data_IF_708417347068
#
_entry.id   IF_708417347068
#
_cell.length_a   1.000
_cell.length_b   1.000
_cell.length_c   1.000
_cell.angle_alpha   90.00
_cell.angle_beta   90.00
_cell.angle_gamma   90.00
#
_symmetry.space_group_name_H-M   'P 1'
#
loop_
_entity.id
_entity.type
_entity.pdbx_description
1 polymer ?
#
# COMPACT_ATOMS: atom_id res chain seq x y z
N UNK A 1 -20.69 -14.38 6.30
CA UNK A 1 -20.11 -12.85 5.85
C UNK A 1 -19.16 -13.15 7.05
N UNK A 2 -19.54 -12.60 8.19
CA UNK A 2 -18.29 -12.73 8.98
C UNK A 2 -17.08 -13.34 9.36
N UNK A 3 -17.25 -14.62 8.71
CA UNK A 3 -16.12 -15.42 8.58
C UNK A 3 -15.09 -15.28 7.39
N UNK A 4 -16.02 -14.77 6.37
CA UNK A 4 -14.85 -14.04 4.95
C UNK A 4 -14.20 -13.00 5.34
N UNK A 5 -14.88 -12.17 6.09
CA UNK A 5 -14.25 -10.93 6.41
C UNK A 5 -12.60 -11.28 7.17
N UNK A 6 -12.87 -12.27 8.05
CA UNK A 6 -11.95 -12.90 8.81
C UNK A 6 -10.74 -13.88 7.98
N UNK A 7 -11.11 -14.32 6.97
CA UNK A 7 -10.07 -15.44 6.17
C UNK A 7 -9.50 -13.95 5.14
N UNK A 8 -10.10 -13.26 4.35
CA UNK A 8 -9.56 -11.75 3.71
C UNK A 8 -8.52 -11.42 4.86
N UNK A 9 -8.59 -10.95 5.96
CA UNK A 9 -7.61 -10.31 6.96
C UNK A 9 -6.74 -11.54 7.21
N UNK A 10 -6.85 -13.08 7.09
CA UNK A 10 -5.43 -13.36 7.37
C UNK A 10 -4.57 -13.79 6.21
N UNK A 11 -5.31 -14.04 5.09
CA UNK A 11 -4.50 -14.56 4.44
C UNK A 11 -4.01 -13.35 4.04
N UNK A 12 -4.04 -11.94 4.36
CA UNK A 12 -3.34 -10.59 3.79
C UNK A 12 -3.06 -10.32 4.56
N UNK A 13 -2.89 -10.59 6.18
CA UNK A 13 -1.72 -10.85 7.12
C UNK A 13 -0.49 -11.63 6.91
N UNK A 14 -1.15 -12.91 6.73
CA UNK A 14 0.00 -13.82 5.41
C UNK A 14 0.86 -13.13 4.72
N UNK A 15 0.56 -12.50 3.88
CA UNK A 15 0.94 -12.17 2.57
C UNK A 15 2.02 -10.35 3.61
N UNK A 16 1.73 -9.90 4.67
CA UNK A 16 2.34 -9.19 4.91
C UNK A 16 3.41 -9.56 5.85
N UNK A 17 3.42 -10.43 6.47
CA UNK A 17 4.88 -10.99 6.50
C UNK A 17 5.85 -12.08 5.49
N UNK A 18 5.08 -12.67 4.72
CA UNK A 18 5.57 -13.29 3.96
C UNK A 18 7.06 -12.50 2.83
N UNK A 19 5.90 -11.19 2.47
CA UNK A 19 6.32 -9.90 1.78
C UNK A 19 8.03 -9.19 1.89
N UNK A 20 8.31 -9.12 2.61
CA UNK A 20 9.58 -8.27 3.29
C UNK A 20 10.45 -9.47 3.01
N UNK A 21 10.02 -10.76 3.70
CA UNK A 21 11.27 -12.10 3.68
C UNK A 21 11.76 -12.41 1.72
N UNK A 22 10.47 -12.09 1.08
CA UNK A 22 10.76 -12.69 -0.73
C UNK A 22 11.47 -11.61 -1.21
N UNK A 23 11.10 -10.11 -0.70
CA UNK A 23 11.58 -8.97 -1.63
C UNK A 23 13.00 -8.63 -0.73
N UNK A 24 13.35 -8.44 0.69
CA UNK A 24 14.33 -7.57 0.72
C UNK A 24 15.87 -7.92 0.48
N UNK A 25 15.91 -8.92 -0.68
CA UNK A 25 17.55 -9.14 -1.12
C UNK A 25 16.96 -8.53 -2.46
N UNK A 26 15.70 -7.94 -3.13
CA UNK A 26 16.09 -7.72 -4.48
C UNK A 26 15.64 -6.06 -3.96
N UNK A 27 15.18 -5.12 -3.12
CA UNK A 27 15.00 -3.81 -3.25
C UNK A 27 15.86 -2.95 -3.37
N UNK A 28 16.32 -2.17 -4.13
CA UNK A 28 17.28 -1.21 -4.48
C UNK A 28 16.26 0.21 -4.25
N UNK A 29 16.53 1.13 -4.16
CA UNK A 29 15.98 2.54 -4.47
C UNK A 29 15.84 2.74 -6.08
N UNK A 30 16.28 2.13 -7.17
CA UNK A 30 15.85 2.10 -8.50
C UNK A 30 15.15 1.22 -8.80
N UNK A 31 14.89 0.16 -7.77
CA UNK A 31 13.64 -0.87 -7.72
C UNK A 31 12.37 -0.46 -6.85
N UNK A 32 12.33 1.03 -6.30
CA UNK A 32 11.26 1.66 -5.49
C UNK A 32 9.77 2.19 -6.38
N UNK A 33 10.60 2.64 -7.53
CA UNK A 33 9.59 2.54 -8.66
C UNK A 33 8.92 1.47 -9.17
N UNK A 34 9.20 0.56 -9.61
CA UNK A 34 8.83 -1.08 -9.83
C UNK A 34 7.88 -1.33 -8.84
N UNK A 35 8.20 -1.66 -7.35
CA UNK A 35 7.22 -1.61 -6.53
C UNK A 35 6.05 -0.92 -6.05
N UNK A 36 5.93 0.58 -6.68
CA UNK A 36 4.91 1.60 -6.57
C UNK A 36 3.76 1.13 -7.52
N UNK A 37 4.26 1.02 -9.06
CA UNK A 37 3.91 0.16 -10.15
C UNK A 37 3.03 -0.97 -9.50
N UNK A 38 3.87 -2.01 -9.13
CA UNK A 38 3.26 -3.35 -8.64
C UNK A 38 2.45 -3.01 -7.63
N UNK A 39 2.25 -2.50 -6.77
CA UNK A 39 1.36 -1.86 -5.75
C UNK A 39 -0.18 -1.37 -6.22
N UNK A 40 0.54 -0.65 -7.58
CA UNK A 40 -0.62 0.29 -7.87
C UNK A 40 -1.56 -0.39 -9.07
N UNK A 41 -0.85 -1.90 -9.99
CA UNK A 41 -1.42 -2.73 -10.68
C UNK A 41 -2.32 -4.32 -9.62
N UNK A 42 -1.21 -4.15 -8.70
CA UNK A 42 -1.99 -5.60 -7.16
C UNK A 42 -3.69 -4.63 -6.77
N UNK A 43 -3.72 -3.51 -6.74
CA UNK A 43 -4.52 -2.96 -6.17
C UNK A 43 -6.04 -2.85 -6.88
N UNK A 44 -5.45 -2.52 -8.35
CA UNK A 44 -6.83 -2.63 -9.41
C UNK A 44 -7.23 -4.13 -9.46
N UNK A 45 -6.10 -4.53 -9.50
CA UNK A 45 -6.20 -6.25 -9.73
C UNK A 45 -7.27 -6.87 -8.60
N UNK A 46 -7.13 -6.03 -7.44
CA UNK A 46 -7.85 -6.38 -6.08
C UNK A 46 -9.25 -5.97 -6.53
N UNK A 47 -9.26 -4.81 -7.18
CA UNK A 47 -10.70 -4.34 -7.01
C UNK A 47 -11.52 -4.78 -8.61
N UNK A 48 -11.01 -5.48 -9.37
CA UNK A 48 -11.52 -5.81 -10.44
C UNK A 48 -11.80 -7.37 -10.17
N UNK A 49 -10.82 -8.27 -9.48
CA UNK A 49 -11.17 -9.52 -9.01
C UNK A 49 -12.69 -9.09 -7.67
N UNK A 50 -13.09 -8.17 -7.40
CA UNK A 50 -13.56 -7.75 -5.68
C UNK A 50 -14.92 -8.77 -6.11
N UNK A 51 -15.63 -8.86 -7.02
CA UNK A 51 -16.72 -9.83 -7.31
C UNK A 51 -16.93 -11.01 -7.14
N UNK A 52 -15.79 -11.47 -6.97
CA UNK A 52 -15.47 -13.03 -6.10
C UNK A 52 -14.89 -13.44 -5.13
N UNK A 53 -15.18 -14.18 -4.14
CA UNK A 53 -14.46 -14.11 -2.91
C UNK A 53 -13.28 -14.70 -3.26
N UNK A 54 -13.20 -16.23 -4.18
CA UNK A 54 -12.12 -16.73 -4.20
C UNK A 54 -11.16 -15.56 -4.88
N UNK A 55 -11.00 -15.04 -6.02
CA UNK A 55 -10.29 -14.42 -6.62
C UNK A 55 -10.19 -12.88 -5.88
N UNK A 56 -10.83 -12.42 -4.63
CA UNK A 56 -10.45 -11.59 -3.66
C UNK A 56 -9.39 -11.84 -2.70
N UNK A 57 -9.51 -12.87 -2.74
CA UNK A 57 -8.08 -13.63 -1.57
C UNK A 57 -6.85 -13.56 -2.64
N UNK A 58 -7.35 -14.11 -3.44
CA UNK A 58 -5.84 -13.77 -4.57
C UNK A 58 -5.39 -12.27 -4.84
N UNK A 59 -6.27 -11.37 -4.73
CA UNK A 59 -5.93 -10.01 -5.30
C UNK A 59 -5.33 -9.00 -3.67
N UNK A 60 -6.37 -9.65 -2.36
CA UNK A 60 -6.44 -9.32 -1.39
C UNK A 60 -4.64 -9.57 -0.91
N UNK A 61 -4.10 -10.88 -1.21
CA UNK A 61 -2.41 -11.60 -1.10
C UNK A 61 -2.11 -10.88 -1.22
N UNK A 62 -2.08 -11.25 -2.87
CA UNK A 62 -0.91 -9.93 -3.69
C UNK A 62 -0.99 -8.54 -3.28
N UNK A 63 -1.76 -7.81 -3.06
CA UNK A 63 -1.89 -6.53 -2.29
C UNK A 63 -0.85 -6.30 -1.43
N UNK A 64 -1.18 -7.33 -0.40
CA UNK A 64 -0.25 -7.25 1.13
C UNK A 64 0.81 -7.92 0.99
N UNK A 65 1.24 -8.42 -0.01
CA UNK A 65 2.89 -8.60 -0.11
C UNK A 65 3.91 -7.23 -0.82
N UNK A 66 3.44 -6.55 -1.30
CA UNK A 66 3.64 -4.99 -1.74
C UNK A 66 3.92 -4.43 -0.72
N UNK A 67 2.68 -4.12 -0.01
CA UNK A 67 2.22 -3.13 0.64
C UNK A 67 3.62 -3.18 2.26
N UNK A 68 3.73 -4.24 2.63
CA UNK A 68 4.50 -4.20 3.64
C UNK A 68 5.72 -4.31 3.30
N UNK A 69 6.29 -4.34 2.21
CA UNK A 69 7.39 -4.47 1.35
C UNK A 69 8.03 -2.95 1.33
N UNK A 70 6.69 -2.21 0.94
CA UNK A 70 7.09 -0.34 0.68
C UNK A 70 6.97 -0.19 1.84
N UNK A 71 6.08 -0.21 2.63
CA UNK A 71 6.31 0.13 3.90
C UNK A 71 7.73 0.07 4.84
N UNK A 72 8.27 -0.79 4.90
CA UNK A 72 9.14 -1.57 5.74
C UNK A 72 10.98 -1.02 4.58
N UNK A 73 10.47 -1.02 3.66
CA UNK A 73 11.74 -0.27 2.63
C UNK A 73 11.84 1.35 2.97
N UNK A 74 10.69 1.61 2.47
CA UNK A 74 10.07 3.52 3.08
C UNK A 74 11.12 3.83 4.66
N UNK A 75 10.41 2.90 5.67
CA UNK A 75 11.04 3.15 6.87
C UNK A 75 12.58 3.02 7.00
N UNK A 76 13.13 2.09 6.37
CA UNK A 76 14.47 1.90 6.28
C UNK A 76 15.20 2.82 5.81
N UNK A 77 14.54 3.23 4.47
CA UNK A 77 15.64 4.48 3.57
C UNK A 77 15.18 5.55 4.58
N UNK A 78 13.83 6.18 5.87
CA UNK A 78 13.96 7.26 6.29
C UNK A 78 15.06 7.17 7.42
N UNK A 79 14.98 5.74 8.08
CA UNK A 79 16.00 6.05 9.15
C UNK A 79 17.59 5.66 8.65
N UNK A 80 17.87 5.72 7.29
CA UNK A 80 19.31 5.86 7.08
C UNK A 80 19.44 7.61 6.72
N UNK A 81 18.53 8.26 6.17
CA UNK A 81 18.59 9.10 5.85
C UNK A 81 18.47 10.56 7.25
N UNK A 82 18.29 10.26 8.34
CA UNK A 82 17.95 11.20 9.52
C UNK A 82 19.01 10.33 10.29
N UNK A 83 19.65 11.85 11.27
CA UNK A 83 20.66 11.99 12.23
C UNK A 83 19.65 11.47 13.52
N UNK A 84 20.56 10.97 14.00
CA UNK A 84 20.14 10.22 15.41
C UNK A 84 19.00 11.20 16.61
N UNK A 85 19.60 12.01 16.50
CA UNK A 85 19.40 13.12 17.41
C UNK A 85 17.60 13.57 17.11
N UNK A 86 17.55 13.38 15.84
CA UNK A 86 16.03 14.22 15.00
C UNK A 86 15.12 12.88 14.60
N UNK A 87 15.24 11.61 14.96
CA UNK A 87 15.05 10.53 14.27
C UNK A 87 13.44 10.41 14.97
N UNK A 88 13.11 10.40 16.77
CA UNK A 88 12.34 10.50 16.86
C UNK A 88 11.01 11.69 16.18
N UNK A 89 11.62 12.81 16.51
CA UNK A 89 10.71 13.90 15.75
C UNK A 89 9.97 13.74 14.46
N UNK A 90 10.96 12.86 13.06
CA UNK A 90 10.60 12.86 12.24
C UNK A 90 9.93 11.49 11.82
N UNK A 91 10.32 11.05 12.20
CA UNK A 91 9.33 9.81 12.64
C UNK A 91 7.68 9.61 13.36
N UNK A 92 7.59 10.45 14.19
CA UNK A 92 6.25 11.14 15.04
C UNK A 92 5.01 12.24 13.78
N UNK A 93 6.38 12.65 12.82
CA UNK A 93 5.74 13.71 11.74
C UNK A 93 5.17 12.92 10.98
N UNK A 94 5.84 12.11 10.32
CA UNK A 94 5.91 11.16 9.79
C UNK A 94 4.44 10.17 9.90
N UNK A 95 4.49 9.62 11.19
CA UNK A 95 3.02 9.00 11.52
C UNK A 95 2.05 9.81 11.86
N UNK A 96 1.72 11.08 11.83
CA UNK A 96 0.78 11.90 12.30
C UNK A 96 0.70 12.07 10.73
N UNK A 97 1.11 12.46 9.64
CA UNK A 97 0.56 12.51 8.57
C UNK A 97 0.17 11.59 7.71
N UNK A 98 0.49 10.50 8.07
CA UNK A 98 -0.12 8.38 7.87
C UNK A 98 -1.57 8.69 8.54
N UNK A 99 -1.30 8.78 9.65
CA UNK A 99 -2.75 8.85 10.86
C UNK A 99 -3.80 10.08 10.05
N UNK A 100 -3.53 10.79 9.85
CA UNK A 100 -4.24 12.01 9.23
C UNK A 100 -4.66 11.98 7.73
N UNK A 101 -3.91 10.66 6.63
CA UNK A 101 -4.81 10.81 5.66
C UNK A 101 -4.96 9.39 5.60
N UNK A 102 -4.93 8.43 6.67
CA UNK A 102 -6.25 7.53 6.74
C UNK A 102 -6.98 7.51 7.30
N UNK A 103 -7.45 8.41 8.28
CA UNK A 103 -8.39 8.87 8.27
C UNK A 103 -9.38 9.57 7.55
N UNK A 104 -8.46 10.39 6.82
CA UNK A 104 -9.27 10.86 5.56
C UNK A 104 -9.72 10.41 4.62
N UNK A 105 -9.00 9.41 4.20
CA UNK A 105 -9.17 7.94 3.29
C UNK A 105 -10.70 7.46 3.69
N UNK A 106 -10.78 6.61 4.45
CA UNK A 106 -11.37 6.01 5.48
C UNK A 106 -13.20 6.75 5.60
N UNK A 107 -12.60 8.15 6.00
CA UNK A 107 -14.18 8.47 5.56
C UNK A 107 -14.72 8.69 4.19
N UNK A 108 -13.39 9.43 3.67
CA UNK A 108 -13.80 9.31 1.77
C UNK A 108 -14.24 8.12 1.33
N UNK A 109 -13.75 6.84 1.42
CA UNK A 109 -14.31 5.69 1.56
C UNK A 109 -15.53 5.48 2.01
N UNK A 110 -15.90 5.62 3.35
CA UNK A 110 -17.24 5.60 3.48
C UNK A 110 -18.44 6.57 3.12
N UNK A 111 -17.99 7.60 2.84
CA UNK A 111 -18.95 8.64 2.06
C UNK A 111 -19.49 8.00 0.51
N UNK A 112 -18.26 7.73 -0.53
CA UNK A 112 -18.38 7.30 -1.57
C UNK A 112 -19.37 5.22 -1.80
N UNK A 113 -18.91 5.03 -0.30
CA UNK A 113 -19.45 3.56 -0.26
C UNK A 113 -21.51 4.31 0.19
N UNK A 114 -21.58 5.15 0.33
CA UNK A 114 -22.95 5.45 0.70
C UNK A 114 -23.84 6.63 0.10
N UNK A 115 -22.66 6.78 -1.38
CA UNK A 115 -23.33 7.36 -2.52
C UNK A 115 -23.67 5.88 -3.44
N UNK A 116 -23.42 4.65 -3.48
CA UNK A 116 -23.78 3.08 -3.95
C UNK A 116 -21.96 3.02 -4.58
N UNK A 117 -21.34 3.78 -4.56
CA UNK A 117 -20.38 3.17 -5.41
C UNK A 117 -19.38 2.23 -4.83
N UNK A 118 -19.25 0.86 -5.30
CA UNK A 118 -19.05 -0.37 -4.93
C UNK A 118 -17.62 -0.25 -4.79
N UNK A 119 -17.19 -1.25 -3.76
CA UNK A 119 -16.33 -1.34 -3.12
C UNK A 119 -14.84 -1.52 -4.06
N UNK A 120 -14.78 -2.15 -5.16
CA UNK A 120 -13.85 -2.60 -6.23
C UNK A 120 -13.73 -1.39 -6.61
N UNK A 121 -14.50 -0.36 -7.09
CA UNK A 121 -13.99 1.36 -7.77
C UNK A 121 -13.08 2.20 -6.73
N UNK A 122 -13.52 1.95 -5.45
CA UNK A 122 -12.41 2.46 -4.20
C UNK A 122 -11.15 1.70 -4.42
N UNK A 123 -10.95 0.63 -4.69
CA UNK A 123 -9.74 -0.09 -4.72
C UNK A 123 -9.15 -0.07 -6.00
N UNK A 124 -9.85 -0.13 -7.44
CA UNK A 124 -9.12 0.75 -8.59
C UNK A 124 -8.99 1.79 -8.51
N UNK A 125 -9.22 3.06 -8.04
CA UNK A 125 -9.26 4.41 -7.45
C UNK A 125 -7.80 4.72 -6.99
N UNK A 126 -7.29 3.72 -5.58
CA UNK A 126 -6.46 3.49 -4.36
C UNK A 126 -4.81 3.73 -5.85
N UNK A 127 -5.02 2.33 -6.03
CA UNK A 127 -4.66 1.61 -7.05
C UNK A 127 -4.10 2.51 -8.36
N UNK A 128 -4.77 3.46 -8.98
CA UNK A 128 -4.77 4.77 -9.81
C UNK A 128 -3.67 5.80 -9.45
N UNK A 129 -3.68 6.03 -8.14
CA UNK A 129 -3.44 6.80 -7.06
C UNK A 129 -1.81 6.41 -7.24
N UNK A 130 -1.69 5.31 -6.45
CA UNK A 130 -0.41 4.71 -6.40
C UNK A 130 0.81 4.67 -7.99
N UNK A 131 -0.28 4.38 -9.17
CA UNK A 131 0.66 4.62 -10.12
C UNK A 131 1.20 6.16 -10.19
N UNK A 132 0.00 7.12 -10.45
CA UNK A 132 0.52 8.43 -10.09
C UNK A 132 2.02 8.97 -9.53
N UNK A 133 2.07 8.31 -7.85
CA UNK A 133 2.92 8.63 -6.71
C UNK A 133 4.12 7.87 -7.73
N UNK A 134 4.18 6.53 -8.74
CA UNK A 134 5.26 6.18 -8.95
C UNK A 134 5.84 6.94 -9.73
N UNK A 135 5.20 7.56 -10.69
CA UNK A 135 5.07 8.20 -12.16
C UNK A 135 6.13 9.41 -11.27
N UNK A 136 5.42 9.95 -10.35
CA UNK A 136 6.11 11.19 -9.70
C UNK A 136 7.28 10.81 -9.28
N UNK A 137 7.59 9.96 -8.37
CA UNK A 137 8.40 9.22 -7.93
C UNK A 137 9.90 9.08 -8.71
N UNK A 138 9.43 8.70 -9.85
CA UNK A 138 10.40 8.28 -11.15
C UNK A 138 10.61 10.12 -11.26
N UNK A 139 10.06 10.72 -11.88
CA UNK A 139 10.75 12.24 -12.53
C UNK A 139 10.82 13.04 -11.57
N UNK A 140 10.60 12.76 -10.04
CA UNK A 140 11.73 13.55 -9.05
C UNK A 140 13.02 13.14 -8.86
N UNK A 141 12.88 12.21 -9.26
CA UNK A 141 14.33 10.89 -9.09
C UNK A 141 15.33 11.88 -10.20
N UNK A 142 14.59 11.69 -11.56
CA UNK A 142 15.35 12.26 -12.48
C UNK A 142 15.84 14.05 -12.13
N UNK A 143 15.85 14.72 -11.56
CA UNK A 143 15.83 16.02 -11.14
C UNK A 143 16.78 15.74 -10.28
N UNK A 144 16.95 15.06 -8.86
CA UNK A 144 18.21 14.93 -8.01
C UNK A 144 19.11 13.80 -8.55
#
# INVERSE_FOLDING_TARGET
VPLAIGFLGAIRSLALVIGPFLFSKIINKERLFYLLLAQGFAAILWGVLSGNFWSSLIGSFVCGLFTTTLWSYTMTMLQDAIDDGFYGRVIGINDMFFTATAAATSIGIGVLLDYGIGGGWALGAMGVIFVFVAVYYKLAQNRF
#
